data_IF_296707028488
#
_entry.id   IF_296707028488
#
_cell.length_a   1.000
_cell.length_b   1.000
_cell.length_c   1.000
_cell.angle_alpha   90.00
_cell.angle_beta   90.00
_cell.angle_gamma   90.00
#
_symmetry.space_group_name_H-M   'P 1'
#
loop_
_entity.id
_entity.type
_entity.pdbx_description
1 polymer ?
#
# COMPACT_ATOMS: atom_id res chain seq x y z
N UNK A 1 -0.67 20.89 -24.46
CA UNK A 1 -0.81 20.64 -23.12
C UNK A 1 -1.32 19.77 -22.80
N UNK A 2 -2.63 19.50 -23.73
CA UNK A 2 -3.61 18.74 -23.46
C UNK A 2 -3.75 17.06 -23.66
N UNK A 3 -2.95 16.86 -24.83
CA UNK A 3 -2.28 15.57 -25.34
C UNK A 3 -1.13 14.83 -24.34
N UNK A 4 -0.54 15.91 -23.65
CA UNK A 4 0.71 14.72 -22.58
C UNK A 4 -0.17 14.39 -21.30
N UNK A 5 -1.62 15.10 -20.83
CA UNK A 5 -1.88 15.46 -19.61
C UNK A 5 -3.51 13.98 -20.11
N UNK A 6 -3.66 13.27 -21.10
CA UNK A 6 -4.64 12.65 -22.11
C UNK A 6 -3.29 10.92 -21.48
N UNK A 7 -2.26 11.22 -22.07
CA UNK A 7 -1.63 10.20 -21.92
C UNK A 7 -0.99 9.73 -20.31
N UNK A 8 -0.63 10.82 -19.94
CA UNK A 8 -0.45 10.83 -18.00
C UNK A 8 -1.41 10.02 -17.44
N UNK A 9 -3.05 10.29 -17.76
CA UNK A 9 -4.19 9.75 -17.07
C UNK A 9 -4.17 8.59 -17.51
N UNK A 10 -4.18 8.02 -18.98
CA UNK A 10 -4.30 6.85 -19.70
C UNK A 10 -2.96 5.56 -18.88
N UNK A 11 -1.98 6.53 -18.69
CA UNK A 11 -1.21 5.16 -17.82
C UNK A 11 -1.13 5.28 -16.66
N UNK A 12 -2.47 5.95 -16.17
CA UNK A 12 -2.07 5.87 -14.62
C UNK A 12 -3.61 5.20 -14.24
N UNK A 13 -4.67 5.90 -14.82
CA UNK A 13 -6.08 5.30 -14.62
C UNK A 13 -6.29 3.73 -15.26
N UNK A 14 -5.68 2.98 -16.11
CA UNK A 14 -5.51 2.05 -16.71
C UNK A 14 -5.72 0.83 -15.20
N UNK A 15 -6.78 0.17 -15.44
CA UNK A 15 -7.20 -0.53 -14.35
C UNK A 15 -6.32 -2.05 -14.38
N UNK A 16 -5.70 -2.20 -15.37
CA UNK A 16 -4.63 -3.36 -15.64
C UNK A 16 -2.85 -2.54 -14.60
N UNK A 17 -2.90 -1.52 -14.47
CA UNK A 17 -1.40 -1.10 -13.70
C UNK A 17 -1.69 -0.65 -12.23
N UNK A 18 -2.72 -1.39 -11.52
CA UNK A 18 -2.88 -0.78 -9.95
C UNK A 18 -2.05 0.37 -9.88
N UNK A 19 -2.17 1.46 -10.05
CA UNK A 19 -1.74 2.77 -9.92
C UNK A 19 -0.56 2.70 -9.88
N UNK A 20 0.26 2.79 -11.12
CA UNK A 20 1.38 2.70 -11.07
C UNK A 20 2.60 3.79 -10.43
N UNK A 21 3.49 3.55 -9.68
CA UNK A 21 4.59 4.94 -9.47
C UNK A 21 4.95 5.37 -10.18
N UNK A 22 5.76 5.97 -9.96
CA UNK A 22 6.43 7.20 -11.25
C UNK A 22 7.27 6.50 -12.68
N UNK A 23 8.46 5.46 -11.64
CA UNK A 23 9.08 5.03 -12.11
C UNK A 23 8.17 3.99 -13.49
N UNK A 24 7.62 3.15 -13.20
CA UNK A 24 6.64 2.23 -13.97
C UNK A 24 6.22 2.88 -14.83
N UNK A 25 5.24 3.84 -14.64
CA UNK A 25 4.64 4.94 -15.36
C UNK A 25 5.81 5.58 -16.61
N UNK A 26 6.99 5.72 -16.25
CA UNK A 26 7.69 6.42 -16.76
C UNK A 26 8.63 5.34 -17.76
N UNK A 27 9.04 4.00 -17.26
CA UNK A 27 9.11 2.90 -18.56
C UNK A 27 8.03 2.38 -19.00
N UNK A 28 7.29 2.43 -19.17
CA UNK A 28 5.91 2.27 -20.08
C UNK A 28 5.69 3.65 -20.94
N UNK A 29 5.77 4.71 -20.70
CA UNK A 29 5.49 5.68 -21.74
C UNK A 29 6.48 6.02 -22.06
N UNK A 30 7.91 5.25 -22.02
CA UNK A 30 9.44 5.94 -22.85
C UNK A 30 9.11 4.97 -24.03
N UNK A 31 8.33 4.51 -24.11
CA UNK A 31 8.10 3.33 -25.04
C UNK A 31 7.80 3.99 -26.18
N UNK A 32 6.90 4.67 -26.21
CA UNK A 32 6.11 5.18 -27.02
C UNK A 32 5.86 6.81 -27.29
N UNK A 33 6.86 7.08 -26.64
CA UNK A 33 6.56 8.70 -26.51
C UNK A 33 7.47 9.41 -25.71
N UNK A 34 8.09 10.95 -26.24
CA UNK A 34 8.98 11.48 -25.76
C UNK A 34 8.66 13.00 -25.57
N UNK A 35 9.10 13.69 -24.64
CA UNK A 35 9.00 15.09 -24.41
C UNK A 35 10.14 15.86 -23.01
N UNK A 36 10.26 16.99 -23.27
CA UNK A 36 11.48 17.66 -22.74
C UNK A 36 10.74 17.36 -21.27
N UNK A 37 11.74 16.91 -19.96
CA UNK A 37 11.33 16.87 -18.84
C UNK A 37 10.02 16.26 -18.50
N UNK A 38 9.88 15.09 -19.44
CA UNK A 38 8.80 13.79 -19.43
C UNK A 38 9.40 12.90 -18.05
N UNK A 39 10.34 12.60 -17.31
CA UNK A 39 10.45 12.13 -15.93
C UNK A 39 9.98 13.21 -14.84
N UNK A 40 10.14 14.90 -14.89
CA UNK A 40 9.56 15.57 -14.21
C UNK A 40 8.02 15.85 -14.31
N UNK A 41 7.55 15.49 -15.30
CA UNK A 41 6.47 15.88 -15.47
C UNK A 41 5.27 14.35 -14.59
N UNK A 42 5.86 13.02 -15.30
CA UNK A 42 5.32 12.05 -14.73
C UNK A 42 5.24 12.05 -13.08
N UNK A 43 6.38 12.76 -12.21
CA UNK A 43 6.34 12.42 -11.10
C UNK A 43 5.80 13.43 -10.48
N UNK A 44 5.37 14.59 -10.85
CA UNK A 44 4.75 15.29 -10.66
C UNK A 44 3.25 15.28 -10.58
N UNK A 45 2.86 14.88 -12.01
CA UNK A 45 1.67 14.07 -11.74
C UNK A 45 1.22 12.49 -10.66
N UNK A 46 1.81 12.00 -10.55
CA UNK A 46 2.15 11.04 -9.86
C UNK A 46 2.07 11.33 -8.19
N UNK A 47 2.70 12.47 -7.87
CA UNK A 47 2.93 13.04 -6.69
C UNK A 47 1.32 13.73 -6.32
N UNK A 48 1.11 14.33 -6.91
CA UNK A 48 -0.46 14.71 -7.22
C UNK A 48 -1.68 14.11 -7.36
N UNK A 49 -1.66 12.44 -7.76
CA UNK A 49 -2.80 11.83 -8.11
C UNK A 49 -3.01 10.98 -6.44
N UNK A 50 -4.09 11.04 -6.33
CA UNK A 50 -4.78 10.44 -4.62
C UNK A 50 -4.42 9.12 -4.42
N UNK A 51 -3.27 8.41 -5.33
CA UNK A 51 -2.68 6.78 -4.88
C UNK A 51 -1.32 6.54 -4.23
N UNK A 52 -1.78 7.65 -2.96
CA UNK A 52 -0.93 7.50 -2.09
C UNK A 52 -1.51 6.47 -1.08
N UNK A 53 -2.06 5.48 -1.84
CA UNK A 53 -2.27 4.06 -1.06
C UNK A 53 -1.12 3.17 -1.04
N UNK A 54 0.12 3.66 -1.49
CA UNK A 54 1.17 3.28 -0.80
C UNK A 54 1.07 3.63 0.30
N UNK A 55 0.85 2.69 1.64
CA UNK A 55 1.49 3.17 3.20
C UNK A 55 2.87 4.12 3.04
N UNK A 56 2.67 5.30 3.13
CA UNK A 56 4.09 5.75 3.61
C UNK A 56 4.74 4.52 4.52
N UNK A 57 5.78 4.40 4.14
CA UNK A 57 6.59 3.66 4.53
C UNK A 57 6.58 3.81 6.30
N UNK A 58 6.20 3.92 6.68
CA UNK A 58 5.35 4.81 8.14
C UNK A 58 7.01 4.68 8.78
N UNK A 59 7.09 5.99 9.48
CA UNK A 59 8.58 6.02 9.99
C UNK A 59 8.57 4.65 11.00
N UNK A 60 9.25 3.57 11.35
CA UNK A 60 9.03 2.97 12.11
C UNK A 60 8.49 3.22 13.57
N UNK A 61 7.69 2.50 13.94
CA UNK A 61 6.66 2.52 15.10
C UNK A 61 7.59 3.23 16.08
N UNK A 62 7.83 4.52 16.63
CA UNK A 62 8.46 5.21 17.80
C UNK A 62 8.77 4.16 19.15
N UNK A 63 10.09 3.90 19.87
CA UNK A 63 10.29 3.20 20.67
C UNK A 63 9.23 2.06 21.54
N UNK A 64 9.06 1.28 21.19
CA UNK A 64 8.11 0.39 21.78
C UNK A 64 8.25 0.44 23.57
N UNK A 65 7.22 0.65 24.12
CA UNK A 65 7.18 0.86 25.66
C UNK A 65 6.71 -0.31 25.54
N UNK A 66 7.60 -1.04 26.03
CA UNK A 66 7.71 -2.55 27.14
C UNK A 66 6.42 -2.43 28.28
N UNK A 67 5.28 -3.53 28.11
CA UNK A 67 4.39 -3.53 29.68
C UNK A 67 5.46 -3.87 30.78
N UNK A 68 5.20 -3.38 32.09
CA UNK A 68 5.38 -3.87 33.06
C UNK A 68 5.89 -5.22 33.10
N UNK A 69 6.83 -5.60 34.38
CA UNK A 69 6.60 -7.07 34.23
C UNK A 69 5.70 -7.70 35.30
N UNK A 70 4.61 -8.38 35.08
CA UNK A 70 4.21 -8.54 36.12
C UNK A 70 5.01 -9.08 37.66
N UNK A 71 4.75 -9.09 38.42
CA UNK A 71 5.14 -9.41 40.20
C UNK A 71 5.22 -11.08 40.13
N UNK A 72 3.97 -11.02 40.30
CA UNK A 72 3.07 -12.61 40.70
C UNK A 72 2.36 -13.21 38.72
N UNK A 73 2.16 -14.42 39.74
CA UNK A 73 1.60 -15.59 38.75
C UNK A 73 0.00 -14.81 38.47
N UNK A 74 -0.38 -14.89 37.42
CA UNK A 74 -1.77 -14.28 36.93
C UNK A 74 -2.21 -12.80 37.19
N UNK A 75 -1.11 -11.61 37.52
CA UNK A 75 -0.94 -10.64 37.39
C UNK A 75 -2.08 -9.79 36.39
N UNK A 76 -1.45 -10.27 35.49
CA UNK A 76 -1.80 -9.65 33.60
C UNK A 76 -2.30 -11.18 32.79
N UNK A 77 -3.17 -10.70 32.54
CA UNK A 77 -3.80 -11.56 31.67
C UNK A 77 -4.14 -10.67 30.00
N UNK A 78 -3.52 -11.36 28.92
CA UNK A 78 -3.83 -11.14 27.46
C UNK A 78 -4.66 -12.23 26.93
N UNK A 79 -5.86 -11.48 26.13
CA UNK A 79 -6.52 -12.08 25.03
C UNK A 79 -6.50 -11.67 23.75
N UNK A 80 -6.35 -12.67 22.80
CA UNK A 80 -6.34 -12.37 21.24
C UNK A 80 -7.08 -13.59 20.63
N UNK A 81 -7.51 -12.67 19.62
CA UNK A 81 -8.47 -13.89 18.67
C UNK A 81 -8.12 -14.31 17.79
N UNK A 82 -7.56 -15.32 17.46
CA UNK A 82 -7.18 -15.92 16.27
C UNK A 82 -8.38 -16.21 14.67
N UNK A 83 -8.20 -15.62 13.51
CA UNK A 83 -9.38 -15.67 12.49
C UNK A 83 -9.03 -16.54 11.48
N UNK A 84 -9.60 -16.87 10.89
CA UNK A 84 -9.55 -17.40 9.65
C UNK A 84 -8.61 -19.25 9.65
N UNK A 85 -9.16 -19.75 10.62
CA UNK A 85 -8.89 -21.17 10.70
C UNK A 85 -9.73 -22.17 9.93
N UNK A 86 -8.66 -23.28 8.99
CA UNK A 86 -9.77 -24.45 8.54
C UNK A 86 -11.20 -24.80 9.09
N UNK A 87 -12.26 -24.90 8.74
CA UNK A 87 -13.39 -25.95 9.39
C UNK A 87 -12.91 -27.10 9.70
N UNK A 88 -13.34 -27.43 11.19
CA UNK A 88 -13.26 -28.85 11.61
C UNK A 88 -14.10 -30.04 10.45
N UNK A 89 -13.64 -31.25 10.44
CA UNK A 89 -14.19 -32.21 10.05
C UNK A 89 -15.84 -31.95 9.90
N UNK A 90 -16.21 -31.59 11.19
CA UNK A 90 -17.97 -31.78 11.68
C UNK A 90 -18.52 -30.22 10.81
N UNK A 91 -17.83 -29.41 10.53
CA UNK A 91 -17.96 -28.29 9.72
C UNK A 91 -18.21 -26.89 10.49
N UNK A 92 -17.79 -26.79 11.99
CA UNK A 92 -17.81 -25.85 12.99
C UNK A 92 -16.61 -24.97 13.03
N UNK A 93 -16.94 -23.96 13.11
CA UNK A 93 -15.53 -22.81 12.78
C UNK A 93 -15.28 -22.76 14.22
N UNK A 94 -13.90 -22.77 14.60
CA UNK A 94 -14.07 -23.03 16.22
C UNK A 94 -14.47 -21.84 16.76
N UNK A 95 -14.56 -20.84 16.13
CA UNK A 95 -14.54 -19.42 17.08
C UNK A 95 -15.89 -18.63 16.84
N UNK A 96 -16.65 -19.20 15.94
CA UNK A 96 -17.86 -18.17 15.80
C UNK A 96 -18.96 -18.21 17.19
#
# INVERSE_FOLDING_TARGET
MELRKKILNEAHTSVLTMHPGSNKMYQDSKQKFWWTRMKREIAKYVSNATCRVKADHLKPGGMLQPLNIPAWKWEDIHMDFVVGLPRTRRGMIPYG
#
